data_IF_149702864412
#
_entry.id   IF_149702864412
#
_cell.length_a   1.000
_cell.length_b   1.000
_cell.length_c   1.000
_cell.angle_alpha   90.00
_cell.angle_beta   90.00
_cell.angle_gamma   90.00
#
_symmetry.space_group_name_H-M   'P 1'
#
loop_
_entity.id
_entity.type
_entity.pdbx_description
1 polymer ?
#
# COMPACT_ATOMS: atom_id res chain seq x y z
N UNK A 1 -4.59 30.06 -4.86
CA UNK A 1 -4.49 28.28 -4.53
C UNK A 1 -3.41 27.63 -4.25
N UNK A 2 -2.49 27.61 -3.60
CA UNK A 2 -0.94 27.36 -3.83
C UNK A 2 -1.27 25.71 -4.24
N UNK A 3 -0.92 25.14 -4.82
CA UNK A 3 -0.26 23.36 -5.22
C UNK A 3 1.02 23.18 -4.16
N UNK A 4 0.65 22.40 -3.04
CA UNK A 4 1.61 21.61 -2.33
C UNK A 4 1.80 20.90 -3.28
N UNK A 5 3.83 21.60 -3.45
CA UNK A 5 4.29 20.57 -4.25
C UNK A 5 4.52 19.54 -3.06
N UNK A 6 3.75 18.42 -2.88
CA UNK A 6 3.37 16.94 -2.20
C UNK A 6 5.05 16.14 -3.28
N UNK A 7 5.86 16.60 -2.56
CA UNK A 7 7.20 15.95 -2.97
C UNK A 7 6.20 14.33 -2.59
N UNK A 8 6.98 13.18 -3.62
CA UNK A 8 6.47 11.99 -3.37
C UNK A 8 6.82 11.48 -2.28
N UNK A 9 5.95 11.16 -1.68
CA UNK A 9 6.12 10.23 -0.42
C UNK A 9 6.90 9.31 -0.76
N UNK A 10 8.01 8.76 0.05
CA UNK A 10 8.86 8.05 0.15
C UNK A 10 8.61 6.83 0.75
N UNK A 11 8.82 5.53 0.51
CA UNK A 11 8.17 4.35 0.96
C UNK A 11 9.82 4.23 1.97
N UNK A 12 9.49 3.32 3.13
CA UNK A 12 10.79 3.29 4.03
C UNK A 12 9.90 1.74 4.47
N UNK A 13 10.53 0.83 4.13
CA UNK A 13 10.25 -0.32 5.22
C UNK A 13 10.95 -0.32 6.45
N UNK A 14 9.58 -0.78 7.15
CA UNK A 14 9.78 -0.65 8.91
C UNK A 14 9.38 -2.27 9.36
N UNK A 15 9.85 -2.11 10.63
CA UNK A 15 9.42 -3.65 11.30
C UNK A 15 7.60 -3.25 11.04
N UNK A 16 7.06 -4.18 11.42
CA UNK A 16 5.65 -4.53 11.64
C UNK A 16 4.95 -3.71 12.79
N UNK A 17 5.87 -3.63 13.77
CA UNK A 17 5.57 -3.20 15.05
C UNK A 17 6.11 -1.90 15.37
N UNK A 18 6.08 -1.37 13.96
CA UNK A 18 7.12 0.07 14.27
C UNK A 18 5.39 0.91 14.83
N UNK A 19 5.45 2.10 15.86
CA UNK A 19 3.91 2.71 15.88
C UNK A 19 3.83 3.78 14.81
N UNK A 20 4.61 3.93 13.91
CA UNK A 20 4.19 4.75 13.11
C UNK A 20 3.56 3.90 11.62
N UNK A 21 3.34 2.93 11.71
CA UNK A 21 3.13 1.97 11.05
C UNK A 21 1.54 0.96 11.27
N UNK A 22 1.05 1.77 12.97
CA UNK A 22 -0.54 1.37 13.31
C UNK A 22 -1.46 2.09 12.11
N UNK A 23 -1.97 1.29 12.03
CA UNK A 23 -3.46 2.07 11.62
C UNK A 23 -4.97 2.32 12.13
N UNK A 24 -4.82 3.47 12.83
CA UNK A 24 -5.77 3.92 14.02
C UNK A 24 -7.17 3.93 12.84
N UNK A 25 -8.28 2.85 12.74
CA UNK A 25 -9.30 2.15 12.69
C UNK A 25 -9.68 2.04 11.01
N UNK A 26 -10.85 2.21 10.44
CA UNK A 26 -11.20 1.80 9.45
C UNK A 26 -11.34 2.90 8.28
N UNK A 27 -11.05 3.63 8.36
CA UNK A 27 -11.04 5.14 8.29
C UNK A 27 -9.99 5.13 7.03
N UNK A 28 -9.05 4.64 6.83
CA UNK A 28 -8.55 5.13 5.86
C UNK A 28 -8.83 4.17 4.22
N UNK A 29 -9.69 3.26 4.54
CA UNK A 29 -10.51 2.64 3.23
C UNK A 29 -11.52 3.76 2.72
N UNK A 30 -11.96 4.81 3.42
CA UNK A 30 -12.35 6.02 2.13
C UNK A 30 -11.32 7.06 1.49
N UNK A 31 -10.26 7.04 2.29
CA UNK A 31 -9.86 8.20 1.25
C UNK A 31 -8.61 7.01 -0.04
N UNK A 32 -9.12 5.47 0.16
CA UNK A 32 -8.76 4.86 -1.22
C UNK A 32 -9.01 5.10 -2.61
N UNK A 33 -7.67 5.56 -3.26
CA UNK A 33 -7.90 5.89 -4.87
C UNK A 33 -8.31 4.76 -5.56
N UNK A 34 -8.01 4.04 -5.04
CA UNK A 34 -8.62 2.58 -5.40
C UNK A 34 -10.31 2.07 -5.53
N UNK A 35 -10.92 2.93 -4.53
CA UNK A 35 -12.27 3.24 -3.77
C UNK A 35 -13.05 3.47 -5.09
N UNK A 36 -13.94 2.61 -5.95
CA UNK A 36 -15.11 2.03 -6.78
C UNK A 36 -14.65 2.06 -8.30
N UNK A 37 -13.03 1.56 -8.26
CA UNK A 37 -12.40 0.63 -9.38
C UNK A 37 -12.61 -0.84 -9.51
N UNK A 38 -13.36 -1.11 -10.63
CA UNK A 38 -13.30 -2.45 -10.56
C UNK A 38 -12.03 -3.33 -10.20
N UNK A 39 -12.73 -4.53 -9.39
CA UNK A 39 -11.93 -5.44 -8.48
C UNK A 39 -11.64 -6.59 -9.02
N UNK A 40 -11.51 -6.57 -10.28
CA UNK A 40 -10.90 -7.39 -11.54
C UNK A 40 -9.36 -6.43 -12.07
N UNK A 41 -9.39 -5.73 -11.65
CA UNK A 41 -7.79 -4.74 -11.50
C UNK A 41 -7.49 -5.46 -10.49
N UNK A 42 -7.78 -5.66 -9.33
CA UNK A 42 -6.69 -5.76 -8.32
C UNK A 42 -6.90 -7.59 -7.76
N UNK A 43 -7.85 -8.16 -8.12
CA UNK A 43 -7.86 -9.13 -8.07
C UNK A 43 -8.65 -10.31 -9.34
N UNK A 44 -7.82 -10.45 -10.27
CA UNK A 44 -8.65 -10.88 -11.14
C UNK A 44 -9.00 -12.37 -11.12
N UNK A 45 -10.09 -12.88 -11.62
CA UNK A 45 -10.70 -14.32 -11.52
C UNK A 45 -9.78 -15.27 -12.23
N UNK A 46 -9.42 -14.51 -13.65
CA UNK A 46 -8.57 -15.57 -14.32
C UNK A 46 -7.26 -15.80 -14.06
N UNK A 47 -6.53 -17.31 -14.71
CA UNK A 47 -5.73 -17.43 -14.35
C UNK A 47 -4.27 -16.94 -15.66
N UNK A 48 -4.89 -16.06 -16.15
CA UNK A 48 -4.35 -15.23 -17.22
C UNK A 48 -3.22 -14.39 -16.72
N UNK A 49 -1.96 -14.36 -17.24
CA UNK A 49 -1.01 -13.30 -16.51
C UNK A 49 -1.66 -11.71 -16.58
N UNK A 50 -2.27 -11.21 -15.73
CA UNK A 50 -2.47 -10.09 -15.75
C UNK A 50 -1.54 -8.95 -15.67
N UNK A 51 -1.52 -7.83 -16.15
CA UNK A 51 -0.45 -7.07 -15.66
C UNK A 51 -0.65 -6.31 -14.54
N UNK A 52 1.00 -6.60 -13.97
CA UNK A 52 0.79 -6.14 -12.75
C UNK A 52 0.65 -4.83 -12.19
N UNK A 53 0.93 -4.08 -13.75
CA UNK A 53 1.38 -3.08 -13.22
C UNK A 53 0.22 -1.59 -13.26
N UNK A 54 -0.35 -1.80 -13.97
CA UNK A 54 -1.83 -1.18 -13.68
C UNK A 54 -2.35 -1.30 -12.42
N UNK A 55 -2.76 -1.86 -11.73
CA UNK A 55 -3.15 -2.01 -9.95
C UNK A 55 -1.80 -0.95 -9.44
N UNK A 56 -0.82 -1.33 -9.80
CA UNK A 56 0.70 -0.91 -8.54
C UNK A 56 0.35 0.95 -9.19
N UNK A 57 0.20 1.25 -10.37
CA UNK A 57 0.02 2.77 -10.47
C UNK A 57 -1.12 3.27 -9.61
N UNK A 58 -1.92 2.67 -9.64
CA UNK A 58 -2.92 3.38 -8.62
C UNK A 58 -2.23 3.37 -7.13
N UNK A 59 -2.02 2.52 -7.09
CA UNK A 59 -1.01 1.94 -5.11
C UNK A 59 0.01 3.36 -5.15
N UNK A 60 0.79 3.52 -6.15
CA UNK A 60 1.42 4.57 -6.12
C UNK A 60 1.48 5.84 -5.83
N UNK A 61 0.16 6.15 -6.05
CA UNK A 61 -0.53 7.24 -5.80
C UNK A 61 -1.51 7.79 -5.16
N UNK A 62 -1.58 6.25 -4.42
CA UNK A 62 -2.39 6.40 -2.89
C UNK A 62 -2.11 6.91 -1.60
N UNK A 63 -2.70 7.56 -1.18
CA UNK A 63 -2.22 8.54 0.17
C UNK A 63 -2.11 7.05 1.49
N UNK A 64 -3.02 6.63 0.95
CA UNK A 64 -3.35 5.53 2.48
C UNK A 64 -2.37 4.12 2.17
N UNK A 65 -1.52 3.92 1.24
CA UNK A 65 -1.34 2.96 0.79
C UNK A 65 -0.48 2.22 1.96
N UNK A 66 0.21 2.82 2.98
CA UNK A 66 0.96 1.94 3.77
C UNK A 66 -0.26 1.48 5.12
N UNK A 67 -0.93 2.49 5.25
CA UNK A 67 -1.68 2.16 6.02
C UNK A 67 -3.15 0.39 5.43
N UNK A 68 -3.36 0.41 4.14
CA UNK A 68 -3.71 -0.31 3.23
C UNK A 68 -2.40 -1.77 3.70
N UNK A 69 -1.96 -1.98 3.34
CA UNK A 69 -0.50 -2.92 3.66
C UNK A 69 -0.42 -3.13 4.78
N UNK A 70 -0.65 -2.58 5.90
CA UNK A 70 -0.47 -2.85 7.34
C UNK A 70 -1.92 -3.74 7.83
N UNK A 71 -2.75 -2.98 7.62
CA UNK A 71 -4.01 -4.13 7.37
C UNK A 71 -4.24 -5.24 6.98
N UNK A 72 -3.82 -5.06 5.74
CA UNK A 72 -3.93 -6.39 4.66
C UNK A 72 -3.02 -7.75 5.46
N UNK A 73 -1.45 -7.16 5.46
CA UNK A 73 -0.56 -8.10 6.75
C UNK A 73 -1.33 -8.22 7.83
N UNK A 74 -1.58 -8.02 8.55
CA UNK A 74 -2.35 -8.36 9.28
C UNK A 74 -3.17 -9.05 9.75
N UNK A 75 -4.02 -9.00 8.27
CA UNK A 75 -5.40 -9.33 8.62
C UNK A 75 -5.38 -10.94 7.56
N UNK A 76 -4.92 -11.03 6.33
CA UNK A 76 -4.76 -12.02 5.50
C UNK A 76 -4.75 -13.15 5.88
N UNK A 77 -5.02 -14.40 5.71
CA UNK A 77 -4.43 -15.40 5.79
C UNK A 77 -3.19 -15.51 5.03
N UNK A 78 -2.07 -15.87 5.77
CA UNK A 78 -0.27 -15.77 5.57
C UNK A 78 -0.22 -17.45 4.56
N UNK A 79 -1.20 -18.15 4.07
CA UNK A 79 -1.42 -19.46 3.34
C UNK A 79 -1.89 -18.93 2.01
N UNK A 80 -3.12 -18.31 1.90
CA UNK A 80 -3.85 -17.94 0.55
C UNK A 80 -3.85 -16.92 0.47
N UNK A 81 -3.07 -15.89 -0.43
CA UNK A 81 -2.68 -14.48 -0.48
C UNK A 81 -3.47 -14.44 -2.10
N UNK A 82 -3.74 -12.92 -2.45
CA UNK A 82 -4.28 -12.76 -3.73
C UNK A 82 -4.16 -11.56 -4.00
N UNK A 83 -4.17 -11.04 -5.63
CA UNK A 83 -4.14 -9.84 -6.19
C UNK A 83 -3.13 -9.10 -5.62
N UNK A 84 -3.89 -7.96 -5.90
CA UNK A 84 -2.52 -7.05 -5.70
C UNK A 84 -3.11 -5.36 -4.57
N UNK A 85 -2.36 -5.59 -3.39
CA UNK A 85 -2.95 -4.99 -2.50
C UNK A 85 -1.50 -4.33 -1.62
N UNK A 86 -1.75 -2.98 -1.31
CA UNK A 86 -0.78 -1.96 -1.29
C UNK A 86 0.63 -2.07 -2.27
N UNK A 87 0.07 -2.12 -3.43
CA UNK A 87 0.80 -2.08 -4.67
C UNK A 87 1.65 -3.66 -4.33
N UNK A 88 1.58 -4.20 -3.89
CA UNK A 88 2.31 -5.28 -3.36
C UNK A 88 1.67 -6.97 -3.96
N UNK A 89 2.40 -7.57 -4.41
CA UNK A 89 1.76 -8.98 -4.75
C UNK A 89 1.85 -9.93 -3.95
N UNK A 90 0.82 -10.92 -4.20
CA UNK A 90 1.10 -11.97 -3.03
C UNK A 90 2.36 -12.78 -2.27
N UNK A 91 3.43 -12.61 -3.86
CA UNK A 91 4.41 -13.14 -3.55
C UNK A 91 5.48 -12.12 -2.59
N UNK A 92 5.80 -11.07 -2.79
CA UNK A 92 5.84 -9.81 -2.10
C UNK A 92 5.36 -9.55 -0.67
N UNK A 93 4.45 -9.70 -0.69
CA UNK A 93 3.56 -9.68 0.60
C UNK A 93 4.08 -11.11 1.58
N UNK A 94 4.27 -12.60 0.55
CA UNK A 94 4.95 -13.83 1.76
C UNK A 94 6.39 -12.57 2.41
N UNK A 95 7.21 -12.42 0.88
CA UNK A 95 8.23 -12.40 1.82
C UNK A 95 8.48 -10.86 2.91
N UNK A 96 7.80 -10.01 2.94
CA UNK A 96 7.42 -8.81 3.78
C UNK A 96 6.89 -10.12 5.37
N UNK A 97 5.40 -10.57 5.17
CA UNK A 97 5.56 -11.13 6.46
C UNK A 97 6.35 -11.94 6.83
N UNK A 98 7.35 -13.11 6.29
CA UNK A 98 8.25 -13.67 6.86
C UNK A 98 9.61 -12.45 7.44
N UNK A 99 9.70 -11.84 6.98
CA UNK A 99 10.40 -10.85 7.32
C UNK A 99 9.90 -10.10 8.87
N UNK A 100 8.60 -9.84 8.75
CA UNK A 100 8.18 -9.09 10.05
C UNK A 100 8.35 -7.51 9.70
N UNK A 101 7.94 -7.25 8.23
CA UNK A 101 7.82 -6.00 7.78
C UNK A 101 6.66 -5.69 7.28
N UNK A 102 6.96 -4.19 6.61
CA UNK A 102 6.04 -3.36 6.61
C UNK A 102 6.30 -2.32 5.88
N UNK A 103 5.31 -1.03 5.16
CA UNK A 103 5.81 0.17 4.34
C UNK A 103 5.17 1.09 5.47
N UNK A 104 5.96 2.39 5.68
CA UNK A 104 5.32 3.48 5.70
C UNK A 104 5.58 4.60 4.86
N UNK A 105 4.76 5.26 4.66
CA UNK A 105 4.58 6.69 4.05
C UNK A 105 5.68 7.95 4.99
N UNK A 106 6.58 8.37 4.50
CA UNK A 106 7.55 9.48 5.54
C UNK A 106 6.71 10.38 4.32
N UNK A 107 6.64 12.44 4.83
CA UNK A 107 6.67 13.10 4.40
C UNK A 107 7.84 12.89 3.58
N UNK A 108 7.91 13.14 2.17
CA UNK A 108 9.12 13.79 1.35
C UNK A 108 9.81 14.79 2.57
N UNK A 109 10.82 14.66 3.17
CA UNK A 109 11.53 15.77 3.59
C UNK A 109 11.33 17.05 2.43
N UNK A 110 10.72 17.88 2.22
CA UNK A 110 11.19 19.31 2.08
C UNK A 110 11.84 19.43 2.83
N UNK A 111 13.42 19.67 2.64
CA UNK A 111 14.11 20.47 3.22
C UNK A 111 13.87 21.80 3.97
N UNK A 112 13.83 22.17 4.81
CA UNK A 112 13.96 23.72 5.79
C UNK A 112 14.99 24.45 4.50
N UNK A 113 14.15 25.10 3.66
CA UNK A 113 14.73 26.33 2.79
C UNK A 113 14.45 27.82 3.54
N UNK A 114 15.65 28.35 4.54
CA UNK A 114 15.19 29.56 5.13
C UNK A 114 14.74 30.66 4.23
#
# INVERSE_FOLDING_TARGET
>A
MSAVSSGRPVLRLVPITDPAAVVSGPGWRQEAVCRGLDTELFFPVDDRAVSVEPPRRVCRGCPVRAACLVDVLSTEDPARRFGIVGGTTPAERRTLHRAGLTITTRPAAGGDVA
#
